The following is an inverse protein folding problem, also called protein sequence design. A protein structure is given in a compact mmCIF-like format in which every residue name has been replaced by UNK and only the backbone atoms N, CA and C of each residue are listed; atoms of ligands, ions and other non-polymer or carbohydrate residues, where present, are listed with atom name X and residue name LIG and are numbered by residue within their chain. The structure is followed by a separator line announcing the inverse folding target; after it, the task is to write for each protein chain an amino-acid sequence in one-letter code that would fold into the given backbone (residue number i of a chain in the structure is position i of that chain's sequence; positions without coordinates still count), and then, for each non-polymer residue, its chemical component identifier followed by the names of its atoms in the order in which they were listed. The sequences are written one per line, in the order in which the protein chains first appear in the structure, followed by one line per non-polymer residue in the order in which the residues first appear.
data_IF_081939204098
#
_entry.id   IF_081939204098
#
_cell.length_a   1.000
_cell.length_b   1.000
_cell.length_c   1.000
_cell.angle_alpha   90.00
_cell.angle_beta   90.00
_cell.angle_gamma   90.00
#
_symmetry.space_group_name_H-M   'P 1'
#
loop_
_entity.id
_entity.type
_entity.pdbx_description
1 polymer ?
#
# COMPACT_ATOMS: atom_id res chain seq x y z
N UNK A 1 14.85 -13.43 -12.77
CA UNK A 1 14.08 -14.13 -12.78
C UNK A 1 12.64 -13.52 -12.12
N UNK A 2 13.25 -14.47 -10.94
CA UNK A 2 12.29 -14.92 -8.87
C UNK A 2 12.19 -13.22 -8.66
N UNK A 3 12.79 -11.99 -8.26
CA UNK A 3 12.67 -11.19 -8.01
C UNK A 3 11.55 -10.35 -8.63
N UNK A 4 11.92 -10.03 -10.40
CA UNK A 4 10.26 -9.27 -10.68
C UNK A 4 9.25 -9.73 -10.76
N UNK A 5 8.93 -11.39 -10.71
CA UNK A 5 7.86 -11.87 -10.45
C UNK A 5 7.14 -11.92 -8.68
N UNK A 6 7.69 -11.55 -7.52
CA UNK A 6 7.71 -11.23 -6.32
C UNK A 6 7.88 -9.71 -6.30
N UNK A 7 8.11 -8.63 -6.80
CA UNK A 7 7.68 -7.26 -7.10
C UNK A 7 6.28 -7.35 -7.24
N UNK A 8 6.10 -7.76 -8.67
CA UNK A 8 4.79 -7.70 -9.42
C UNK A 8 3.67 -8.17 -8.63
N UNK A 9 3.66 -9.23 -7.12
CA UNK A 9 3.14 -9.66 -6.68
C UNK A 9 3.34 -8.53 -5.38
N UNK A 10 4.08 -7.90 -4.90
CA UNK A 10 3.95 -6.83 -3.81
C UNK A 10 3.26 -5.61 -4.48
N UNK A 11 3.59 -5.08 -5.65
CA UNK A 11 2.75 -4.08 -6.42
C UNK A 11 1.02 -4.34 -6.18
N UNK A 12 0.95 -5.93 -6.94
CA UNK A 12 -0.45 -5.95 -6.55
C UNK A 12 -0.70 -6.02 -5.46
N UNK A 13 -0.26 -6.90 -4.24
CA UNK A 13 -0.93 -5.96 -2.42
C UNK A 13 -0.85 -4.84 -2.07
N UNK A 14 -0.27 -4.22 -3.11
CA UNK A 14 -0.40 -2.63 -2.05
C UNK A 14 -1.42 -1.71 -3.12
N UNK A 15 -1.97 -2.41 -4.46
CA UNK A 15 -2.94 -1.56 -5.30
C UNK A 15 -4.32 -2.56 -4.63
N UNK A 16 -4.39 -3.70 -4.26
CA UNK A 16 -5.56 -4.11 -4.15
C UNK A 16 -5.59 -3.64 -1.97
N UNK A 17 -4.97 -3.41 -1.43
CA UNK A 17 -4.73 -3.21 0.14
C UNK A 17 -5.56 -1.70 -0.74
N UNK A 18 -4.87 -0.75 -1.16
CA UNK A 18 -5.50 0.57 -0.88
C UNK A 18 -6.68 0.83 -1.91
N UNK A 19 -7.51 0.16 -2.22
CA UNK A 19 -8.28 0.16 -2.99
C UNK A 19 -9.28 -0.01 -1.98
N UNK A 20 -9.11 -1.83 -0.90
CA UNK A 20 -9.27 -1.39 0.08
C UNK A 20 -9.12 -0.30 1.28
N UNK A 21 -8.62 0.05 1.70
CA UNK A 21 -8.34 1.30 2.25
C UNK A 21 -9.06 2.47 1.77
N UNK A 22 -9.43 2.81 0.14
CA UNK A 22 -10.09 3.77 0.00
C UNK A 22 -11.65 3.66 0.06
N UNK A 23 -11.80 2.01 0.08
CA UNK A 23 -13.26 1.83 0.18
C UNK A 23 -13.92 2.06 2.07
N UNK A 24 -12.72 1.86 2.69
CA UNK A 24 -13.27 1.80 4.20
C UNK A 24 -13.16 3.66 4.66
N UNK A 25 -12.47 4.21 3.74
CA UNK A 25 -12.15 5.64 3.99
C UNK A 25 -13.71 6.31 3.63
N UNK A 26 -14.19 5.91 2.35
CA UNK A 26 -15.13 6.42 2.41
C UNK A 26 -16.34 6.06 3.34
N UNK A 27 -16.48 4.66 3.99
CA UNK A 27 -17.77 4.50 4.77
C UNK A 27 -17.04 5.49 5.94
N UNK A 28 -15.73 5.14 6.20
CA UNK A 28 -15.39 5.95 7.75
C UNK A 28 -15.58 7.66 7.97
N UNK A 29 -15.89 8.61 6.73
CA UNK A 29 -16.11 9.71 6.37
C UNK A 29 -17.87 10.09 6.63
N UNK A 30 -18.53 8.71 6.43
CA UNK A 30 -19.56 8.68 6.78
C UNK A 30 -19.92 8.31 8.04
N UNK A 31 -19.67 8.19 8.96
CA UNK A 31 -19.36 7.54 10.32
C UNK A 31 -20.08 6.01 10.58
N UNK A 32 -20.34 5.41 9.13
CA UNK A 32 -20.62 3.83 9.40
C UNK A 32 -20.01 2.81 9.08
N UNK A 33 -19.88 2.68 10.44
CA UNK A 33 -18.77 1.14 10.87
C UNK A 33 -19.59 0.06 10.20
N UNK A 34 -20.89 -0.94 10.41
CA UNK A 34 -21.39 -1.66 9.63
C UNK A 34 -22.16 -1.30 8.79
N UNK A 35 -21.21 -0.90 7.52
CA UNK A 35 -21.95 -1.09 5.95
C UNK A 35 -20.70 -2.01 4.75
N UNK A 36 -21.50 -1.99 3.85
CA UNK A 36 -21.07 -2.56 2.85
C UNK A 36 -20.06 -2.50 2.21
N UNK A 37 -19.83 -1.23 2.16
CA UNK A 37 -18.34 -0.79 1.66
C UNK A 37 -17.23 -1.15 3.13
N UNK A 38 -17.63 -1.52 4.35
CA UNK A 38 -16.55 -1.46 5.22
C UNK A 38 -16.47 -2.99 5.03
N UNK A 39 -17.28 -3.73 4.47
CA UNK A 39 -17.32 -5.44 4.66
C UNK A 39 -16.29 -5.47 3.10
N UNK A 40 -16.55 -4.92 2.33
CA UNK A 40 -15.54 -4.77 0.62
C UNK A 40 -14.14 -4.57 1.18
N UNK A 41 -13.83 -3.51 1.47
CA UNK A 41 -12.65 -3.44 2.08
C UNK A 41 -12.10 -3.78 2.96
N UNK A 42 -13.01 -4.86 4.30
CA UNK A 42 -11.99 -5.80 5.06
C UNK A 42 -11.78 -7.02 3.87
N UNK A 43 -12.28 -7.05 3.29
CA UNK A 43 -12.69 -8.57 2.17
C UNK A 43 -11.22 -8.27 1.80
N UNK A 44 -11.26 -7.00 0.83
CA UNK A 44 -10.08 -6.99 0.19
C UNK A 44 -8.69 -6.87 0.57
N UNK A 45 -8.40 -6.25 1.87
CA UNK A 45 -7.58 -6.08 3.00
C UNK A 45 -7.13 -7.26 3.73
N UNK A 46 -8.14 -8.31 3.56
CA UNK A 46 -7.81 -9.82 4.10
C UNK A 46 -7.52 -10.70 2.56
N UNK A 47 -8.00 -9.96 1.34
CA UNK A 47 -7.48 -10.70 -0.37
C UNK A 47 -5.73 -10.56 -0.12
N UNK A 48 -5.15 -9.40 0.35
CA UNK A 48 -3.31 -8.89 0.11
C UNK A 48 -2.62 -9.54 0.78
N UNK A 49 -3.22 -10.93 1.69
CA UNK A 49 -2.26 -11.62 2.47
C UNK A 49 -2.59 -13.07 1.99
N UNK A 50 -3.13 -13.42 0.31
CA UNK A 50 -2.84 -14.45 -0.23
C UNK A 50 -1.98 -13.93 -1.13
N UNK A 51 -1.83 -12.28 -1.75
CA UNK A 51 -0.62 -12.00 -2.70
C UNK A 51 0.83 -11.53 -1.82
N UNK A 52 0.22 -11.38 -0.32
CA UNK A 52 1.53 -11.80 0.36
C UNK A 52 2.42 -12.82 1.07
N UNK A 53 1.73 -14.08 0.67
CA UNK A 53 2.03 -15.08 0.60
C UNK A 53 2.98 -15.48 -0.64
N UNK A 54 2.74 -15.07 -1.66
CA UNK A 54 2.99 -15.95 -2.88
C UNK A 54 4.51 -14.41 -3.39
N UNK A 55 4.25 -13.22 -2.77
CA UNK A 55 5.79 -12.53 -2.54
C UNK A 55 6.57 -12.59 -1.88
N UNK A 56 6.46 -13.05 -0.40
CA UNK A 56 7.68 -13.91 0.29
C UNK A 56 8.35 -14.97 -0.61
N UNK A 57 7.58 -15.75 -1.53
CA UNK A 57 8.50 -17.30 -1.82
C UNK A 57 9.42 -16.59 -3.28
N UNK A 58 9.75 -15.33 -3.17
CA UNK A 58 10.52 -14.54 -3.75
C UNK A 58 11.06 -13.86 -3.67
N UNK A 59 10.83 -12.50 -2.79
CA UNK A 59 11.73 -11.33 -2.17
C UNK A 59 11.39 -11.75 -0.45
N UNK A 60 12.58 -11.08 0.18
CA UNK A 60 12.76 -11.42 1.18
C UNK A 60 11.73 -10.48 2.12
N UNK A 61 11.57 -10.83 3.34
CA UNK A 61 10.08 -9.80 4.11
C UNK A 61 10.27 -8.54 4.25
N UNK A 62 12.13 -8.03 4.81
CA UNK A 62 12.21 -7.05 4.75
C UNK A 62 12.11 -6.13 3.18
N UNK A 63 12.69 -6.32 2.65
CA UNK A 63 12.75 -5.97 1.11
C UNK A 63 11.16 -5.77 0.35
N UNK A 64 10.51 -6.71 0.47
CA UNK A 64 9.14 -7.14 0.47
C UNK A 64 8.49 -5.66 0.75
N UNK A 65 8.39 -5.74 1.99
CA UNK A 65 7.57 -4.66 2.83
C UNK A 65 7.98 -3.05 2.72
N UNK A 66 9.58 -2.91 2.32
CA UNK A 66 10.08 -1.32 1.50
C UNK A 66 9.21 -1.14 0.84
N UNK A 67 9.49 -1.84 -0.37
CA UNK A 67 8.67 -1.85 -1.59
C UNK A 67 7.49 -1.88 -1.62
N UNK A 68 6.40 -2.61 -0.84
CA UNK A 68 5.39 -2.48 -0.60
C UNK A 68 4.83 -0.96 -0.26
N UNK A 69 5.27 -0.45 1.48
CA UNK A 69 4.92 0.56 2.40
C UNK A 69 5.79 1.91 1.11
N UNK A 70 6.67 2.03 0.61
CA UNK A 70 6.83 2.84 -0.57
C UNK A 70 5.63 3.32 -1.13
N UNK A 71 5.05 1.89 -1.97
CA UNK A 71 4.22 2.58 -2.93
C UNK A 71 2.82 2.85 -2.36
N UNK A 72 2.78 2.05 -1.13
CA UNK A 72 1.44 2.55 -0.41
C UNK A 72 1.59 3.97 0.04
N UNK A 73 2.53 4.12 0.40
CA UNK A 73 2.38 5.52 0.91
C UNK A 73 2.45 6.57 -0.23
N UNK A 74 3.14 6.40 -1.20
CA UNK A 74 2.69 7.96 -2.50
C UNK A 74 1.63 7.59 -2.81
N UNK A 75 1.21 6.20 -2.92
CA UNK A 75 -0.68 6.03 -3.54
C UNK A 75 -1.41 6.43 -2.68
N UNK A 76 -0.99 6.37 -1.67
CA UNK A 76 -2.22 6.78 -0.36
C UNK A 76 -2.10 8.60 -0.29
N UNK A 77 -0.56 9.18 -0.01
CA UNK A 77 -0.75 10.71 -0.42
C UNK A 77 -1.81 11.09 -1.74
N UNK A 78 -1.07 10.36 -3.06
CA UNK A 78 -1.58 10.69 -3.33
C UNK A 78 -3.53 10.77 -3.63
N UNK A 79 -3.62 9.62 -3.60
CA UNK A 79 -5.37 9.65 -3.90
C UNK A 79 -5.99 10.72 -2.44
N UNK A 80 -5.70 10.70 -1.41
CA UNK A 80 -5.96 11.84 -0.27
C UNK A 80 -5.48 13.13 -0.45
N UNK A 81 -5.02 13.43 -1.72
CA UNK A 81 -5.36 14.55 -2.33
C UNK A 81 -5.97 14.93 -3.29
N UNK A 82 -6.18 13.93 -3.87
CA UNK A 82 -6.78 14.23 -5.33
C UNK A 82 -8.56 13.58 -5.18
N UNK A 83 -8.47 12.46 -4.07
CA UNK A 83 -10.28 12.41 -3.87
C UNK A 83 -10.53 12.25 -3.03
N UNK A 84 -9.52 12.56 -1.74
CA UNK A 84 -9.88 13.24 -0.53
C UNK A 84 -10.15 14.58 -0.06
N UNK A 85 -9.29 15.02 -1.06
CA UNK A 85 -9.16 16.31 -0.72
C UNK A 85 -8.33 17.25 0.29
N UNK A 86 -7.96 16.05 1.08
CA UNK A 86 -6.27 16.01 2.01
C UNK A 86 -5.54 16.92 1.49
N UNK A 87 -4.80 18.15 2.37
CA UNK A 87 -4.08 19.19 2.53
C UNK A 87 -2.64 18.51 1.88
N UNK A 88 -2.03 18.80 0.67
CA UNK A 88 0.10 18.08 0.85
C UNK A 88 0.53 19.14 1.52
N UNK A 89 1.10 18.78 2.78
CA UNK A 89 1.72 19.38 3.66
C UNK A 89 3.91 18.75 3.22
N UNK A 90 4.70 19.95 3.68
CA UNK A 90 5.45 19.72 3.78
C UNK A 90 5.89 18.45 4.27
N UNK A 91 5.50 18.00 5.58
CA UNK A 91 5.94 17.11 6.24
C UNK A 91 5.63 15.54 5.52
N UNK A 92 4.21 15.89 4.46
CA UNK A 92 3.86 14.34 4.03
C UNK A 92 5.01 14.28 2.83
N UNK A 93 5.16 15.34 2.11
CA UNK A 93 6.46 15.19 1.06
C UNK A 93 7.76 14.55 1.94
N UNK A 94 8.48 14.89 2.73
CA UNK A 94 8.99 14.81 3.36
C UNK A 94 9.44 13.10 3.74
N UNK A 95 7.78 12.88 4.48
CA UNK A 95 7.76 11.56 4.62
C UNK A 95 7.95 10.45 3.68
N UNK A 96 7.31 11.17 2.47
CA UNK A 96 7.62 9.93 0.99
C UNK A 96 8.00 9.90 0.42
N UNK A 97 9.41 11.18 0.90
CA UNK A 97 10.88 10.77 0.61
C UNK A 97 11.66 10.37 1.05
N UNK A 98 11.15 10.02 2.33
CA UNK A 98 11.88 9.06 3.28
C UNK A 98 11.37 7.45 2.70
N UNK A 99 10.31 7.37 2.87
CA UNK A 99 9.83 5.99 2.09
C UNK A 99 10.96 5.51 0.79
N UNK A 100 11.05 6.25 0.10
CA UNK A 100 11.89 6.41 -1.50
C UNK A 100 13.15 5.97 -1.35
N UNK A 101 13.71 7.19 -0.19
CA UNK A 101 15.32 6.49 0.44
C UNK A 101 15.47 5.38 1.02
N UNK A 102 14.16 4.76 1.87
CA UNK A 102 14.38 3.28 2.16
C UNK A 102 14.41 2.84 1.29
N UNK A 103 13.40 2.31 0.18
CA UNK A 103 13.61 1.43 -1.05
C UNK A 103 14.61 1.62 -1.67
N UNK A 104 15.50 2.72 -2.06
CA UNK A 104 16.60 3.11 -2.49
C UNK A 104 18.03 2.15 -1.77
N UNK A 105 17.74 1.65 -0.19
CA UNK A 105 19.01 1.28 0.38
C UNK A 105 18.81 -0.44 0.27
N UNK A 106 17.36 -0.58 0.15
CA UNK A 106 16.82 -1.74 -0.06
C UNK A 106 16.93 -2.67 -1.44
N UNK A 107 17.11 -1.61 -1.97
CA UNK A 107 17.27 -1.64 -3.84
C UNK A 107 18.89 -2.41 -3.55
N UNK A 108 19.80 -2.49 -3.14
CA UNK A 108 20.85 -2.83 -3.32
C UNK A 108 21.16 -4.73 -2.40
N UNK A 109 21.11 -5.37 -3.94
CA UNK A 109 21.04 -6.77 -3.37
C UNK A 109 21.97 -7.01 -2.65
N UNK A 110 22.09 -7.66 -1.98
CA UNK A 110 23.57 -8.60 -0.76
C UNK A 110 23.43 -9.78 -1.53
#
# INVERSE_FOLDING_TARGET
MPLLLGLMFALATALIDLAGDVVIKSAADKARFVSFATMVGIILYGLTAVCWYFTMRHVGLGQGTVFYSMLSLIAAVLIGVLWFGDGLGIRQVAGVGCAVAAMALMSETA
#
